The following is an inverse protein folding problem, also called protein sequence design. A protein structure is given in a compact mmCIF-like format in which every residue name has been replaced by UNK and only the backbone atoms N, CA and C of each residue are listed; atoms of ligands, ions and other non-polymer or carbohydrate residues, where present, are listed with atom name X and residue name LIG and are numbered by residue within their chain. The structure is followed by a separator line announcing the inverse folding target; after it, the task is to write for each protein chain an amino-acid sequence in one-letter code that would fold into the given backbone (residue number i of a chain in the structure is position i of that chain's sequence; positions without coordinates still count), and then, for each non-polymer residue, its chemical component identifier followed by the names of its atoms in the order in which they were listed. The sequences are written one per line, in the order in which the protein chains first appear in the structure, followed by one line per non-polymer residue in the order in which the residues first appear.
data_IF_114425051333
#
_entry.id   IF_114425051333
#
_cell.length_a   1.000
_cell.length_b   1.000
_cell.length_c   1.000
_cell.angle_alpha   90.00
_cell.angle_beta   90.00
_cell.angle_gamma   90.00
#
_symmetry.space_group_name_H-M   'P 1'
#
loop_
_entity.id
_entity.type
_entity.pdbx_description
1 polymer ?
#
# COMPACT_ATOMS: atom_id res chain seq x y z
N UNK A 1 5.24 34.65 18.43
CA UNK A 1 5.75 33.60 17.86
C UNK A 1 4.94 32.29 18.55
N UNK A 2 4.35 31.73 18.11
CA UNK A 2 3.47 30.48 18.65
C UNK A 2 4.55 30.04 19.84
N UNK A 3 3.96 29.76 21.11
CA UNK A 3 4.33 28.83 21.72
C UNK A 3 4.86 27.71 21.50
N UNK A 4 6.33 27.23 21.73
CA UNK A 4 6.85 26.17 21.51
C UNK A 4 6.21 24.80 22.42
N UNK A 5 6.14 23.95 21.69
CA UNK A 5 5.76 22.97 22.73
C UNK A 5 6.97 21.66 22.80
N UNK A 6 6.64 21.26 24.01
CA UNK A 6 8.18 20.39 24.55
C UNK A 6 7.59 18.79 24.91
N UNK A 7 7.98 17.85 25.09
CA UNK A 7 8.32 17.15 26.20
C UNK A 7 7.00 15.77 25.29
N UNK A 8 6.88 16.13 23.83
CA UNK A 8 6.22 15.15 23.52
C UNK A 8 6.10 13.38 23.95
N UNK A 9 4.96 12.72 23.98
CA UNK A 9 5.05 11.65 24.43
C UNK A 9 3.42 11.12 23.70
N UNK A 10 3.93 9.86 22.67
CA UNK A 10 2.56 9.19 22.18
C UNK A 10 2.07 8.12 23.07
N UNK A 11 0.94 8.48 23.58
CA UNK A 11 -0.32 7.31 23.32
C UNK A 11 -0.57 6.43 22.42
N UNK A 12 -0.28 5.07 22.44
CA UNK A 12 -0.70 4.07 21.76
C UNK A 12 -2.47 4.56 20.99
N UNK A 13 -2.39 4.58 20.00
CA UNK A 13 -4.06 4.39 19.55
C UNK A 13 -4.73 5.43 20.17
N UNK A 14 -4.56 6.86 21.19
CA UNK A 14 -4.53 8.00 21.68
C UNK A 14 -4.62 8.79 21.03
N UNK A 15 -3.05 9.42 20.89
CA UNK A 15 -2.69 10.78 20.31
C UNK A 15 -1.53 10.84 20.85
N UNK A 16 -1.04 12.20 21.31
CA UNK A 16 -0.02 13.24 21.92
C UNK A 16 0.06 13.93 23.10
N UNK A 17 0.21 13.52 23.83
CA UNK A 17 0.77 14.36 25.35
C UNK A 17 1.92 15.61 24.64
N UNK A 18 1.98 16.92 24.83
CA UNK A 18 2.93 17.59 25.08
C UNK A 18 3.18 18.32 26.31
N UNK A 19 4.01 19.54 26.53
CA UNK A 19 3.91 20.81 27.06
C UNK A 19 3.98 22.18 26.63
N UNK A 20 2.74 22.52 26.55
CA UNK A 20 3.07 23.54 26.43
C UNK A 20 3.07 25.22 27.13
N UNK A 21 3.85 25.74 27.92
CA UNK A 21 3.79 27.54 28.66
C UNK A 21 4.28 26.28 30.01
N UNK A 22 4.17 25.46 30.17
CA UNK A 22 4.10 24.68 31.50
C UNK A 22 2.94 24.00 31.84
N UNK A 23 1.84 24.15 30.92
CA UNK A 23 0.71 23.62 30.91
C UNK A 23 0.49 21.90 30.05
N UNK A 24 -0.43 21.12 30.40
CA UNK A 24 -0.18 19.64 29.57
C UNK A 24 -1.29 20.36 28.30
N UNK A 25 -0.39 19.77 27.36
CA UNK A 25 -1.14 19.93 26.29
C UNK A 25 -1.49 18.48 25.12
N UNK A 26 -3.04 18.62 24.73
CA UNK A 26 -3.38 16.71 24.52
C UNK A 26 -3.52 17.29 23.00
N UNK A 27 -3.19 15.98 22.37
CA UNK A 27 -3.84 16.24 20.56
C UNK A 27 -4.50 14.65 20.38
N UNK A 28 -5.56 14.76 20.16
CA UNK A 28 -5.98 12.94 20.11
C UNK A 28 -7.33 12.84 19.46
N UNK A 29 -7.67 11.54 20.28
CA UNK A 29 -8.92 11.24 19.84
C UNK A 29 -10.08 11.52 21.18
N UNK A 30 -11.54 11.24 21.22
CA UNK A 30 -12.27 11.10 22.29
C UNK A 30 -12.07 10.29 23.33
N UNK A 31 -11.62 9.28 23.19
CA UNK A 31 -10.83 8.35 24.23
C UNK A 31 -9.75 8.68 24.69
N UNK A 32 -8.62 9.39 24.59
CA UNK A 32 -7.59 10.00 25.53
C UNK A 32 -8.35 11.54 26.00
N UNK A 33 -9.22 12.14 25.59
CA UNK A 33 -9.91 13.27 26.06
C UNK A 33 -10.85 12.80 27.09
N UNK A 34 -11.25 11.86 27.34
CA UNK A 34 -11.77 11.28 28.35
C UNK A 34 -11.40 10.65 29.46
N UNK A 35 -9.81 10.01 29.08
CA UNK A 35 -8.97 9.37 29.51
C UNK A 35 -8.41 10.38 30.90
N UNK A 36 -7.90 11.83 29.95
CA UNK A 36 -7.54 12.83 30.93
C UNK A 36 -8.51 14.10 31.54
N UNK A 37 -9.89 13.36 31.49
CA UNK A 37 -10.54 14.52 32.28
C UNK A 37 -11.09 15.39 31.68
N UNK A 38 -10.83 15.67 30.49
CA UNK A 38 -11.48 16.64 29.52
C UNK A 38 -12.67 16.73 28.98
N UNK A 39 -13.62 17.27 29.56
CA UNK A 39 -15.49 17.87 28.96
C UNK A 39 -15.01 18.15 27.44
N UNK A 40 -15.40 17.66 26.63
CA UNK A 40 -15.53 18.18 25.18
C UNK A 40 -16.80 18.81 25.12
N UNK A 41 -18.11 18.91 25.43
CA UNK A 41 -18.99 19.19 25.32
C UNK A 41 -19.63 19.87 23.86
N UNK A 42 -20.14 20.49 23.52
CA UNK A 42 -20.78 20.69 22.47
C UNK A 42 -19.48 20.34 21.02
N UNK A 43 -18.35 20.00 21.11
CA UNK A 43 -17.20 19.55 20.03
C UNK A 43 -17.99 17.98 19.99
N UNK A 44 -17.90 17.32 20.60
CA UNK A 44 -18.59 15.90 20.73
C UNK A 44 -19.48 15.81 19.60
N UNK A 45 -20.76 16.63 19.41
CA UNK A 45 -21.93 16.31 18.70
C UNK A 45 -21.31 16.99 17.16
N UNK A 46 -20.42 17.75 17.34
CA UNK A 46 -19.71 18.19 15.67
C UNK A 46 -18.59 17.42 15.45
N UNK A 47 -17.71 16.44 15.81
CA UNK A 47 -16.74 15.97 16.10
C UNK A 47 -18.12 14.62 14.92
N UNK A 48 -19.28 14.25 15.67
CA UNK A 48 -19.90 12.91 15.36
C UNK A 48 -20.65 13.51 13.94
N UNK A 49 -21.12 14.52 13.67
CA UNK A 49 -21.04 15.18 12.51
C UNK A 49 -20.55 14.95 11.34
N UNK A 50 -19.21 15.29 11.74
CA UNK A 50 -17.78 15.31 10.79
C UNK A 50 -17.23 13.57 10.50
N UNK A 51 -17.72 12.65 11.73
CA UNK A 51 -17.15 11.74 11.05
C UNK A 51 -18.07 11.16 10.49
N UNK A 52 -19.27 11.46 10.48
CA UNK A 52 -19.97 11.10 9.90
C UNK A 52 -20.06 11.36 8.34
N UNK A 53 -19.74 12.47 7.89
CA UNK A 53 -18.80 12.81 6.32
C UNK A 53 -17.95 11.67 6.28
N UNK A 54 -17.68 10.98 6.54
CA UNK A 54 -16.28 9.87 6.89
C UNK A 54 -15.01 10.19 7.32
N UNK A 55 -14.87 11.20 7.89
CA UNK A 55 -13.51 12.80 8.67
C UNK A 55 -13.24 11.96 9.93
N UNK A 56 -11.94 12.03 10.12
CA UNK A 56 -11.03 11.50 11.48
C UNK A 56 -11.38 12.61 12.42
N UNK A 57 -12.52 12.93 13.59
CA UNK A 57 -11.80 14.29 14.08
C UNK A 57 -10.69 14.34 15.80
N UNK A 58 -10.02 14.61 15.32
CA UNK A 58 -9.35 15.16 16.12
C UNK A 58 -9.37 16.26 17.20
N UNK A 59 -9.10 16.05 18.57
CA UNK A 59 -9.20 17.17 19.62
C UNK A 59 -8.01 17.45 20.10
N UNK A 60 -7.89 18.50 20.33
CA UNK A 60 -6.86 19.82 21.14
C UNK A 60 -7.49 20.02 22.72
N UNK A 61 -6.60 19.84 23.35
CA UNK A 61 -6.99 20.32 24.94
C UNK A 61 -5.73 20.50 25.40
N UNK A 62 -5.65 22.35 26.50
CA UNK A 62 -4.64 22.22 27.42
C UNK A 62 -5.02 22.77 28.72
N UNK A 63 -4.85 22.27 29.55
CA UNK A 63 -5.21 22.71 30.59
C UNK A 63 -6.17 22.48 31.29
N UNK A 64 -6.70 20.76 30.84
CA UNK A 64 -7.71 20.29 31.35
C UNK A 64 -8.91 21.08 30.01
N UNK A 65 -8.82 21.80 29.26
CA UNK A 65 -9.52 22.38 28.65
C UNK A 65 -9.57 22.21 27.01
N UNK A 66 -11.10 22.04 26.65
CA UNK A 66 -10.71 21.59 25.24
C UNK A 66 -11.00 22.70 24.18
N UNK A 67 -9.70 23.17 23.41
CA UNK A 67 -9.32 24.29 22.45
C UNK A 67 -10.33 24.13 21.21
N UNK A 68 -10.37 23.13 20.55
CA UNK A 68 -10.92 22.87 19.07
C UNK A 68 -11.10 21.53 18.94
N UNK A 69 -11.41 21.60 17.95
CA UNK A 69 -10.92 19.84 16.80
C UNK A 69 -11.01 20.21 15.57
N UNK A 70 -9.65 18.95 15.05
CA UNK A 70 -9.14 19.18 13.39
C UNK A 70 -10.16 17.91 13.17
N UNK A 71 -10.81 18.13 11.71
CA UNK A 71 -11.02 17.02 11.00
C UNK A 71 -10.31 16.37 9.96
N UNK A 72 -9.44 15.47 9.99
CA UNK A 72 -8.35 14.84 8.58
C UNK A 72 -9.60 14.28 8.00
N UNK A 73 -9.53 14.06 6.53
CA UNK A 73 -10.28 13.07 6.41
C UNK A 73 -9.05 12.52 4.72
N UNK A 74 -8.70 11.16 4.73
CA UNK A 74 -8.26 10.48 3.52
C UNK A 74 -9.24 10.23 2.54
N UNK A 75 -9.10 10.76 1.08
CA UNK A 75 -9.83 10.83 0.09
C UNK A 75 -9.92 9.48 0.05
N UNK A 76 -11.26 8.58 -0.24
CA UNK A 76 -11.50 7.03 -0.64
C UNK A 76 -10.91 7.17 -2.17
N UNK A 77 -10.08 6.60 -2.45
CA UNK A 77 -9.67 6.00 -3.82
C UNK A 77 -10.80 6.06 -4.41
N UNK A 78 -11.16 6.63 -5.93
CA UNK A 78 -12.27 6.09 -6.86
C UNK A 78 -12.43 5.14 -7.46
N UNK A 79 -11.48 4.56 -7.34
CA UNK A 79 -11.63 3.28 -7.76
C UNK A 79 -12.03 1.77 -6.41
N UNK A 80 -12.29 2.19 -5.33
CA UNK A 80 -12.50 1.39 -4.30
C UNK A 80 -13.87 0.36 -4.82
N UNK A 81 -14.81 1.59 -4.85
CA UNK A 81 -16.37 1.33 -5.10
C UNK A 81 -16.34 -0.29 -6.36
N UNK A 82 -15.60 0.24 -7.42
CA UNK A 82 -15.56 -0.81 -8.24
C UNK A 82 -15.04 -2.20 -8.17
N UNK A 83 -13.48 -1.92 -7.08
CA UNK A 83 -13.37 -3.36 -6.12
C UNK A 83 -14.05 -3.92 -5.68
N UNK A 84 -14.58 -3.58 -4.80
CA UNK A 84 -15.34 -4.03 -4.33
C UNK A 84 -16.81 -4.58 -4.90
N UNK A 85 -17.10 -4.16 -6.01
CA UNK A 85 -18.25 -4.69 -6.32
C UNK A 85 -17.90 -6.19 -6.95
N UNK A 86 -16.40 -6.08 -7.79
CA UNK A 86 -15.99 -7.22 -8.46
C UNK A 86 -16.10 -8.04 -7.57
N UNK A 87 -15.14 -8.13 -6.26
CA UNK A 87 -15.27 -9.22 -5.55
C UNK A 87 -16.33 -9.77 -5.42
N UNK A 88 -17.54 -8.62 -5.10
CA UNK A 88 -18.97 -9.30 -4.66
C UNK A 88 -19.12 -10.10 -5.71
N UNK A 89 -19.28 -9.82 -7.38
CA UNK A 89 -19.86 -10.36 -8.59
C UNK A 89 -18.95 -12.00 -8.66
N UNK A 90 -17.44 -11.94 -8.10
CA UNK A 90 -16.72 -13.16 -7.89
C UNK A 90 -17.29 -14.10 -6.35
N UNK A 91 -18.15 -13.98 -5.79
CA UNK A 91 -18.75 -14.12 -4.42
C UNK A 91 -17.86 -14.44 -3.58
N UNK A 92 -16.55 -13.27 -3.43
CA UNK A 92 -16.10 -13.14 -2.45
C UNK A 92 -16.74 -11.65 -1.49
N UNK A 93 -16.73 -12.01 0.11
CA UNK A 93 -17.36 -11.44 0.87
C UNK A 93 -16.35 -10.16 1.20
N UNK A 94 -16.47 -9.48 1.63
CA UNK A 94 -15.52 -8.15 1.72
C UNK A 94 -16.27 -7.20 3.28
N UNK A 95 -15.21 -7.07 4.35
CA UNK A 95 -15.05 -6.80 5.86
C UNK A 95 -13.84 -5.37 5.42
N UNK A 96 -14.56 -4.40 5.93
CA UNK A 96 -13.44 -2.97 5.77
C UNK A 96 -13.14 -3.49 7.64
N UNK A 97 -11.88 -3.33 8.06
CA UNK A 97 -11.05 -3.78 9.14
C UNK A 97 -10.32 -2.55 9.74
N UNK A 98 -10.58 -1.74 10.68
CA UNK A 98 -9.69 -0.66 10.17
C UNK A 98 -10.01 0.03 11.96
N UNK A 99 -8.36 0.60 12.23
CA UNK A 99 -8.40 1.31 13.38
C UNK A 99 -9.34 2.47 13.60
N UNK A 100 -9.97 3.36 12.83
CA UNK A 100 -10.84 4.23 12.88
C UNK A 100 -12.14 4.37 13.68
N UNK A 101 -12.84 4.87 13.86
CA UNK A 101 -13.80 5.36 15.20
C UNK A 101 -15.57 4.80 14.02
N UNK A 102 -16.03 4.03 14.81
CA UNK A 102 -17.25 3.86 13.74
C UNK A 102 -18.02 4.08 12.76
N UNK A 103 -18.23 5.96 13.56
CA UNK A 103 -18.92 6.41 12.48
C UNK A 103 -18.10 6.65 11.13
N UNK A 104 -16.99 6.63 11.28
CA UNK A 104 -16.06 7.52 10.09
C UNK A 104 -16.19 5.88 9.35
N UNK A 105 -15.50 4.77 9.98
CA UNK A 105 -15.71 3.64 9.21
C UNK A 105 -17.00 2.83 8.41
N UNK A 106 -18.05 3.24 9.41
CA UNK A 106 -19.39 3.06 8.26
C UNK A 106 -19.68 4.39 7.31
N UNK A 107 -19.06 5.39 7.59
CA UNK A 107 -19.41 6.28 6.45
C UNK A 107 -18.49 5.89 4.90
N UNK A 108 -17.05 5.71 5.31
CA UNK A 108 -16.21 4.90 3.94
C UNK A 108 -17.01 3.55 3.60
N UNK A 109 -17.39 2.65 4.47
CA UNK A 109 -18.14 1.43 4.03
C UNK A 109 -19.27 1.63 2.93
N UNK A 110 -19.82 2.40 3.16
CA UNK A 110 -21.02 3.03 2.68
C UNK A 110 -20.62 3.42 1.41
N UNK A 111 -19.76 4.38 1.21
CA UNK A 111 -19.15 5.02 -0.01
C UNK A 111 -18.41 3.82 -1.12
N UNK A 112 -17.82 2.89 -0.16
CA UNK A 112 -17.19 2.02 -1.05
C UNK A 112 -18.20 0.45 -1.59
N UNK A 113 -19.39 0.52 -0.99
CA UNK A 113 -20.30 -0.63 -0.58
C UNK A 113 -20.04 -1.66 -0.22
N UNK A 114 -18.90 -1.73 0.83
CA UNK A 114 -18.61 -2.97 1.64
C UNK A 114 -20.09 -3.26 2.77
N UNK A 115 -19.82 -4.47 3.08
CA UNK A 115 -21.37 -4.66 3.80
C UNK A 115 -20.66 -4.97 5.28
N UNK A 116 -19.82 -5.34 5.69
CA UNK A 116 -19.34 -6.10 7.20
C UNK A 116 -18.08 -4.57 7.12
N UNK A 117 -18.64 -4.13 8.60
CA UNK A 117 -17.23 -3.42 9.56
C UNK A 117 -16.89 -3.67 10.56
N UNK A 118 -15.36 -3.73 11.12
CA UNK A 118 -15.07 -3.92 12.56
C UNK A 118 -14.18 -2.75 12.31
N UNK A 119 -14.61 -1.92 13.33
CA UNK A 119 -14.05 -0.55 13.59
C UNK A 119 -13.30 -0.17 14.80
N UNK A 120 -12.72 0.72 15.06
CA UNK A 120 -11.33 0.57 16.39
C UNK A 120 -10.98 -0.60 17.07
N UNK A 121 -10.66 -1.01 16.07
CA UNK A 121 -9.55 -2.14 16.19
C UNK A 121 -8.14 -2.07 16.35
N UNK A 122 -7.14 -2.40 17.35
CA UNK A 122 -5.71 -2.26 17.53
C UNK A 122 -4.58 -2.76 16.52
N UNK A 123 -3.40 -2.59 16.33
CA UNK A 123 -2.97 -3.62 15.44
C UNK A 123 -2.69 -4.97 15.77
N UNK A 124 -2.88 -5.14 16.72
CA UNK A 124 -2.64 -7.13 17.45
C UNK A 124 -3.98 -7.10 17.46
N UNK A 125 -5.21 -6.59 17.42
CA UNK A 125 -6.72 -7.16 17.22
C UNK A 125 -7.01 -7.33 15.93
N UNK A 126 -6.15 -7.00 14.90
CA UNK A 126 -6.24 -7.31 13.59
C UNK A 126 -6.20 -8.80 13.01
N UNK A 127 -4.66 -9.13 13.56
CA UNK A 127 -4.73 -10.87 13.78
C UNK A 127 -5.83 -11.42 14.52
N UNK A 128 -5.94 -11.36 15.51
CA UNK A 128 -7.24 -12.16 15.74
C UNK A 128 -8.51 -12.09 15.75
N UNK A 129 -8.58 -11.13 14.84
CA UNK A 129 -9.77 -11.05 13.37
C UNK A 129 -10.06 -11.74 12.56
N UNK A 130 -8.64 -12.18 12.36
CA UNK A 130 -8.70 -12.93 10.95
C UNK A 130 -8.84 -14.36 11.31
N UNK A 131 -8.25 -14.70 12.63
CA UNK A 131 -8.03 -15.91 13.58
C UNK A 131 -9.53 -16.26 13.59
N UNK A 132 -9.94 -15.27 14.03
CA UNK A 132 -12.11 -15.38 14.30
C UNK A 132 -12.77 -16.30 13.64
N UNK A 133 -12.60 -15.13 11.86
CA UNK A 133 -12.97 -15.80 10.89
C UNK A 133 -12.76 -16.87 10.21
N UNK A 134 -11.51 -17.25 10.19
CA UNK A 134 -10.02 -18.56 9.81
C UNK A 134 -11.27 -20.03 10.91
N UNK A 135 -11.78 -19.85 12.25
CA UNK A 135 -12.06 -20.63 12.87
C UNK A 135 -13.62 -20.60 12.51
N UNK A 136 -13.99 -19.34 12.05
CA UNK A 136 -15.32 -20.06 11.67
C UNK A 136 -15.45 -20.94 10.72
N UNK A 137 -14.43 -21.15 9.94
CA UNK A 137 -14.69 -21.81 9.02
C UNK A 137 -14.31 -21.44 7.13
N UNK A 138 -14.09 -19.99 7.41
CA UNK A 138 -13.63 -19.22 6.51
C UNK A 138 -12.25 -19.09 5.82
N UNK A 139 -12.26 -18.59 4.14
CA UNK A 139 -10.69 -18.68 4.21
C UNK A 139 -11.07 -17.38 3.91
N UNK A 140 -9.37 -16.85 4.95
CA UNK A 140 -9.80 -15.12 4.43
C UNK A 140 -8.19 -14.74 3.69
N UNK A 141 -8.31 -13.26 2.89
CA UNK A 141 -7.63 -13.01 2.55
C UNK A 141 -7.74 -11.58 3.05
N UNK A 142 -6.54 -11.28 3.43
CA UNK A 142 -5.85 -10.04 4.53
C UNK A 142 -5.38 -9.26 3.11
N UNK A 143 -5.47 -7.94 3.46
CA UNK A 143 -5.29 -6.97 2.20
C UNK A 143 -4.89 -5.85 2.97
N UNK A 144 -3.62 -5.32 3.37
CA UNK A 144 -2.79 -4.20 4.14
C UNK A 144 -2.04 -3.78 3.24
N UNK A 145 -1.08 -1.76 3.80
CA UNK A 145 -0.26 -1.73 3.28
C UNK A 145 0.81 -0.96 4.25
N UNK A 146 0.63 -1.34 5.81
CA UNK A 146 1.39 -0.93 7.08
C UNK A 146 1.85 -1.94 7.33
N UNK A 147 2.82 -1.51 8.08
CA UNK A 147 4.20 -2.13 9.42
C UNK A 147 2.58 -2.65 10.29
N UNK A 148 1.63 -2.05 10.49
CA UNK A 148 0.25 -2.03 11.67
C UNK A 148 -0.52 -3.56 11.06
N UNK A 149 -0.15 -4.00 9.65
CA UNK A 149 -0.84 -4.95 9.10
C UNK A 149 -0.23 -6.40 9.18
N UNK A 150 0.57 -6.09 8.98
CA UNK A 150 1.70 -7.21 8.76
C UNK A 150 1.50 -8.22 9.55
N UNK A 151 1.56 -8.68 11.00
CA UNK A 151 0.40 -9.60 11.75
C UNK A 151 -0.67 -10.54 11.16
N UNK A 152 -1.72 -9.58 10.90
CA UNK A 152 -2.60 -9.80 10.40
C UNK A 152 -2.22 -10.36 8.71
N UNK A 153 -1.79 -9.95 7.17
CA UNK A 153 -0.93 -10.27 6.64
C UNK A 153 -0.81 -11.41 6.63
N UNK A 154 0.41 -11.92 7.58
CA UNK A 154 1.04 -13.22 7.78
C UNK A 154 0.08 -14.28 8.55
N UNK A 155 -1.16 -13.85 9.46
CA UNK A 155 -1.83 -14.75 9.87
C UNK A 155 -3.04 -15.49 8.74
N UNK A 156 -2.99 -14.44 7.98
CA UNK A 156 -4.29 -14.85 6.46
C UNK A 156 -3.85 -16.08 6.04
N UNK A 157 -5.12 -16.79 5.37
CA UNK A 157 -5.11 -17.88 4.29
C UNK A 157 -3.94 -17.21 3.21
N UNK A 158 -4.23 -16.38 2.70
CA UNK A 158 -3.54 -15.44 2.25
C UNK A 158 -2.98 -14.08 2.16
N UNK A 159 -1.86 -12.97 2.61
CA UNK A 159 -1.76 -12.25 2.93
C UNK A 159 -1.39 -10.99 1.64
N UNK A 160 -2.09 -9.86 1.40
CA UNK A 160 -1.88 -9.08 -0.16
C UNK A 160 -1.26 -7.77 0.55
N UNK A 161 -0.34 -7.32 0.05
CA UNK A 161 0.43 -6.17 0.58
C UNK A 161 0.02 -5.01 -1.00
N UNK A 162 -0.21 -4.22 -0.88
CA UNK A 162 -1.15 -3.53 -2.11
C UNK A 162 0.52 -1.84 -2.00
N UNK A 163 0.71 -1.85 -2.85
CA UNK A 163 1.21 -0.44 -3.34
C UNK A 163 3.02 -0.65 -3.01
N UNK A 164 3.95 0.19 -2.92
CA UNK A 164 5.58 0.18 -2.18
C UNK A 164 5.63 -0.04 -0.56
N UNK A 165 4.38 -1.16 -0.54
CA UNK A 165 4.58 -0.85 1.31
C UNK A 165 5.58 -1.21 1.85
N UNK A 166 5.97 -1.08 2.79
CA UNK A 166 7.61 -1.03 3.91
C UNK A 166 7.39 -1.97 3.80
N UNK A 167 9.11 -2.91 3.59
CA UNK A 167 9.66 -4.13 3.57
C UNK A 167 9.35 -5.06 4.75
N UNK A 168 8.65 -4.51 5.50
CA UNK A 168 7.95 -5.41 6.52
C UNK A 168 6.58 -5.92 5.94
N UNK A 169 5.69 -5.27 5.50
CA UNK A 169 4.35 -5.34 4.74
C UNK A 169 4.86 -6.25 3.56
N UNK A 170 5.86 -6.19 2.73
CA UNK A 170 6.46 -7.09 1.65
C UNK A 170 6.46 -8.34 2.17
N UNK A 171 7.79 -8.47 3.30
CA UNK A 171 8.01 -9.66 3.81
C UNK A 171 7.27 -10.62 4.67
N UNK A 172 5.94 -10.11 4.56
CA UNK A 172 4.63 -10.94 5.39
C UNK A 172 3.50 -11.16 4.78
N UNK A 173 3.14 -10.76 3.30
CA UNK A 173 2.85 -11.04 2.40
C UNK A 173 3.26 -12.26 1.37
N UNK A 174 1.83 -12.88 0.79
CA UNK A 174 1.91 -13.91 0.19
C UNK A 174 2.44 -13.27 -1.53
N UNK A 175 1.13 -12.20 -1.69
CA UNK A 175 1.79 -11.80 -3.01
C UNK A 175 1.16 -10.04 -2.57
N UNK A 176 2.45 -9.45 -3.40
CA UNK A 176 2.82 -8.06 -3.38
C UNK A 176 1.74 -7.23 -5.01
N UNK A 177 1.31 -6.26 -4.87
CA UNK A 177 0.50 -5.50 -5.34
C UNK A 177 1.36 -4.09 -5.66
N UNK A 178 2.66 -3.79 -6.71
CA UNK A 178 3.07 -3.13 -7.13
C UNK A 178 2.44 -1.16 -6.89
N UNK A 179 1.44 -1.54 -7.17
CA UNK A 179 0.30 -0.31 -7.63
C UNK A 179 -0.34 -0.11 -6.05
N UNK A 180 -0.64 1.26 -5.78
CA UNK A 180 -1.72 1.24 -4.33
C UNK A 180 -3.11 1.39 -4.82
N UNK A 181 -3.57 0.46 -5.94
CA UNK A 181 -4.71 0.56 -6.32
C UNK A 181 -5.72 -1.08 -5.91
N UNK A 182 -7.00 -1.00 -5.29
CA UNK A 182 -7.58 -1.89 -4.44
C UNK A 182 -8.31 -2.69 -5.68
N UNK A 183 -7.92 -2.01 -6.88
CA UNK A 183 -9.01 -3.02 -7.96
C UNK A 183 -7.68 -4.19 -8.46
N UNK A 184 -6.56 -4.05 -7.85
CA UNK A 184 -5.33 -4.94 -8.31
C UNK A 184 -5.77 -6.35 -7.55
N UNK A 185 -6.49 -6.06 -6.12
CA UNK A 185 -6.66 -7.49 -5.49
C UNK A 185 -7.65 -7.77 -6.47
N UNK A 186 -8.83 -8.04 -6.61
CA UNK A 186 -10.15 -8.20 -8.00
C UNK A 186 -9.05 -8.78 -9.47
N UNK A 187 -8.05 -8.07 -9.78
CA UNK A 187 -7.28 -8.85 -11.07
C UNK A 187 -6.69 -10.14 -10.42
N UNK A 188 -5.51 -9.87 -9.30
CA UNK A 188 -5.12 -10.92 -8.88
C UNK A 188 -5.85 -12.29 -8.58
N UNK A 189 -7.15 -12.51 -8.10
CA UNK A 189 -7.94 -12.92 -8.01
C UNK A 189 -8.63 -13.76 -9.51
N UNK A 190 -8.57 -12.44 -10.18
CA UNK A 190 -9.12 -13.01 -11.45
C UNK A 190 -8.22 -14.02 -12.22
N UNK A 191 -7.10 -13.86 -12.36
CA UNK A 191 -5.61 -13.85 -12.91
C UNK A 191 -5.69 -15.20 -12.03
N UNK A 192 -5.48 -15.55 -11.00
CA UNK A 192 -5.58 -16.41 -10.21
C UNK A 192 -6.48 -17.76 -10.17
N UNK A 193 -7.36 -17.35 -10.76
CA UNK A 193 -8.89 -18.73 -10.91
C UNK A 193 -8.48 -18.89 -12.40
N UNK A 194 -8.16 -17.80 -13.59
CA UNK A 194 -7.50 -18.12 -14.58
C UNK A 194 -6.67 -19.19 -14.83
N UNK A 195 -5.54 -18.88 -14.38
CA UNK A 195 -4.37 -19.86 -14.20
C UNK A 195 -4.93 -21.31 -13.75
N UNK A 196 -5.58 -21.47 -12.65
CA UNK A 196 -5.72 -22.70 -12.07
C UNK A 196 -6.79 -23.34 -13.06
N UNK A 197 -7.78 -22.92 -14.02
CA UNK A 197 -8.43 -23.27 -14.94
C UNK A 197 -7.30 -23.63 -15.78
N UNK A 198 -6.80 -22.80 -16.44
CA UNK A 198 -5.91 -23.45 -16.95
C UNK A 198 -5.15 -24.90 -17.16
N UNK A 199 -4.13 -24.44 -15.72
CA UNK A 199 -3.62 -26.00 -15.04
C UNK A 199 -4.23 -27.14 -14.62
N UNK A 200 -6.26 -26.82 -14.43
CA UNK A 200 -6.85 -28.00 -14.52
C UNK A 200 -7.16 -28.42 -15.68
N UNK A 201 -7.01 -27.72 -16.84
CA UNK A 201 -6.93 -28.21 -18.33
C UNK A 201 -6.23 -29.11 -18.94
N UNK A 202 -5.17 -28.54 -18.69
CA UNK A 202 -3.37 -29.07 -18.50
C UNK A 202 -3.35 -30.46 -18.27
N UNK A 203 -3.72 -30.48 -17.24
CA UNK A 203 -3.75 -31.90 -16.08
C UNK A 203 -4.46 -32.93 -16.82
N UNK A 204 -5.92 -32.55 -17.05
CA UNK A 204 -6.75 -33.05 -17.10
C UNK A 204 -6.77 -33.78 -18.77
N UNK A 205 -6.11 -33.04 -20.04
CA UNK A 205 -4.99 -33.73 -20.93
C UNK A 205 -4.28 -34.34 -20.73
N UNK A 206 -3.15 -33.88 -19.87
CA UNK A 206 -2.64 -35.17 -20.20
C UNK A 206 -2.88 -36.33 -19.36
N UNK A 207 -3.29 -36.66 -18.36
CA UNK A 207 -4.35 -37.36 -17.80
C UNK A 207 -5.17 -38.25 -19.25
N UNK A 208 -5.62 -37.49 -19.47
CA UNK A 208 -6.49 -38.47 -20.96
C UNK A 208 -5.61 -39.27 -21.82
N UNK A 209 -5.07 -38.29 -22.38
CA UNK A 209 -3.88 -39.33 -23.13
C UNK A 209 -3.59 -40.59 -22.57
N UNK A 210 -3.24 -40.39 -21.61
CA UNK A 210 -2.07 -41.50 -20.63
C UNK A 210 -3.16 -42.48 -20.99
N UNK A 211 -4.69 -41.97 -20.08
CA UNK A 211 -5.99 -43.30 -19.84
C UNK A 211 -6.22 -43.72 -21.09
N UNK A 212 -6.08 -43.14 -22.18
CA UNK A 212 -6.48 -43.84 -23.78
C UNK A 212 -5.40 -44.77 -24.41
N UNK A 213 -4.42 -44.03 -24.32
CA UNK A 213 -2.84 -44.87 -24.91
C UNK A 213 -2.67 -46.13 -24.78
N UNK A 214 -2.63 -46.20 -22.69
CA UNK A 214 -2.03 -47.47 -21.81
C UNK A 214 -2.76 -48.55 -22.38
N UNK A 215 -4.79 -48.17 -22.31
CA UNK A 215 -5.03 -49.98 -22.65
C UNK A 215 -5.14 -50.32 -24.47
N UNK A 216 -4.42 -49.23 -24.94
CA UNK A 216 -4.34 -49.66 -26.15
C UNK A 216 -3.43 -50.21 -26.60
N UNK A 217 -2.29 -49.87 -25.97
CA UNK A 217 -0.54 -50.30 -26.08
C UNK A 217 -0.18 -51.66 -25.71
N UNK A 218 -1.53 -52.02 -24.24
CA UNK A 218 -1.73 -53.07 -23.82
C UNK A 218 -2.43 -54.14 -24.84
N UNK A 219 -2.77 -53.83 -25.31
CA UNK A 219 -3.90 -54.59 -26.93
C UNK A 219 -5.32 -54.85 -26.63
N UNK A 220 -5.88 -53.87 -25.49
CA UNK A 220 -7.24 -53.74 -25.21
C UNK A 220 -8.59 -53.87 -26.72
N UNK A 221 -7.50 -53.23 -27.74
CA UNK A 221 -8.52 -53.04 -29.05
C UNK A 221 -7.63 -54.09 -30.18
N UNK A 222 -7.02 -54.90 -29.66
CA UNK A 222 -6.31 -56.03 -30.52
C UNK A 222 -7.10 -56.92 -31.28
N UNK A 223 -8.64 -57.13 -30.60
CA UNK A 223 -9.32 -57.80 -30.92
C UNK A 223 -10.14 -57.45 -32.56
N UNK A 224 -10.16 -55.84 -32.59
CA UNK A 224 -10.89 -54.89 -33.48
C UNK A 224 -9.78 -54.26 -34.96
N UNK A 225 -8.64 -54.89 -34.22
CA UNK A 225 -7.42 -54.71 -35.47
C UNK A 225 -6.57 -54.08 -35.26
N UNK A 226 -6.55 -53.36 -34.08
CA UNK A 226 -6.54 -51.95 -33.63
C UNK A 226 -5.15 -52.48 -32.55
N UNK A 227 -3.99 -52.12 -33.02
CA UNK A 227 -2.73 -51.88 -32.41
C UNK A 227 -1.71 -50.81 -32.71
N UNK A 228 -1.41 -50.05 -31.32
CA UNK A 228 -0.74 -48.76 -31.54
C UNK A 228 0.54 -48.98 -31.88
N UNK A 229 0.98 -48.08 -32.79
CA UNK A 229 2.59 -48.23 -33.63
C UNK A 229 3.47 -47.70 -32.74
N UNK A 230 4.41 -48.17 -32.33
CA UNK A 230 5.31 -47.38 -31.37
C UNK A 230 5.53 -45.44 -32.01
N UNK A 231 5.56 -45.26 -33.46
CA UNK A 231 5.62 -44.34 -33.89
C UNK A 231 4.64 -43.30 -33.47
N UNK A 232 3.40 -43.68 -33.89
CA UNK A 232 1.99 -43.27 -33.31
C UNK A 232 2.07 -42.29 -32.00
N UNK A 233 2.35 -43.88 -31.25
CA UNK A 233 2.99 -43.12 -29.51
C UNK A 233 3.58 -42.09 -29.57
N UNK A 234 4.97 -42.11 -29.77
CA UNK A 234 5.85 -41.06 -30.11
C UNK A 234 5.36 -39.71 -29.96
N UNK A 235 4.99 -39.80 -31.55
CA UNK A 235 3.73 -38.38 -32.36
C UNK A 235 2.81 -38.07 -31.32
N UNK A 236 2.24 -38.91 -30.58
CA UNK A 236 1.21 -38.44 -29.66
C UNK A 236 1.49 -37.50 -28.64
N UNK A 237 2.24 -38.42 -28.08
CA UNK A 237 3.04 -37.37 -27.03
C UNK A 237 3.73 -36.12 -26.93
N UNK A 238 4.10 -36.41 -28.20
CA UNK A 238 4.74 -34.58 -28.58
C UNK A 238 3.21 -33.69 -29.10
N UNK A 239 2.54 -33.99 -29.40
CA UNK A 239 1.55 -33.19 -29.76
C UNK A 239 0.70 -32.93 -28.70
N UNK A 240 0.69 -33.92 -27.13
CA UNK A 240 0.23 -33.84 -26.11
C UNK A 240 1.09 -32.52 -25.11
N UNK A 241 2.14 -32.54 -25.18
CA UNK A 241 3.34 -31.44 -25.13
C UNK A 241 3.26 -30.10 -25.71
N UNK A 242 2.87 -30.04 -27.07
CA UNK A 242 3.10 -28.86 -27.93
C UNK A 242 1.52 -28.46 -27.53
N UNK A 243 0.19 -29.21 -27.43
CA UNK A 243 -1.04 -28.67 -26.73
C UNK A 243 -1.21 -28.22 -25.08
N UNK A 244 -0.28 -29.10 -24.52
CA UNK A 244 -0.06 -28.06 -23.11
C UNK A 244 0.70 -26.57 -23.03
N UNK A 245 1.95 -26.50 -23.70
CA UNK A 245 2.51 -25.42 -24.01
C UNK A 245 1.67 -24.37 -24.76
N UNK A 246 0.67 -24.60 -25.91
CA UNK A 246 -0.06 -23.65 -26.27
C UNK A 246 -1.44 -22.98 -26.10
N UNK A 247 -1.96 -24.44 -24.61
CA UNK A 247 -3.09 -23.62 -24.06
C UNK A 247 -2.58 -22.90 -22.42
N UNK A 248 -0.77 -23.37 -22.27
CA UNK A 248 -1.07 -22.20 -21.24
C UNK A 248 -0.14 -20.88 -21.91
N UNK A 249 0.20 -20.74 -23.18
CA UNK A 249 0.40 -19.27 -23.92
C UNK A 249 -0.83 -18.70 -24.22
N UNK A 250 -2.11 -19.43 -23.86
CA UNK A 250 -3.39 -18.49 -24.00
C UNK A 250 -3.42 -17.57 -22.56
N UNK A 251 -2.65 -18.06 -21.43
CA UNK A 251 -3.01 -16.61 -20.33
C UNK A 251 -1.92 -15.33 -20.80
N UNK A 252 -0.90 -15.36 -21.79
CA UNK A 252 -0.27 -14.44 -22.45
C UNK A 252 -1.28 -13.37 -23.07
N UNK A 253 -2.54 -14.14 -23.55
CA UNK A 253 -3.75 -13.28 -24.03
C UNK A 253 -4.56 -12.71 -23.08
N UNK A 254 -4.88 -13.16 -21.74
CA UNK A 254 -5.78 -13.05 -20.58
C UNK A 254 -5.78 -11.68 -20.24
N UNK A 255 -6.98 -11.21 -20.78
CA UNK A 255 -7.71 -9.76 -19.71
C UNK A 255 -8.46 -9.89 -18.80
N UNK A 256 -8.50 -8.95 -17.58
CA UNK A 256 -9.53 -8.58 -16.97
C UNK A 256 -10.60 -8.77 -17.09
N UNK A 257 -11.91 -9.39 -16.71
CA UNK A 257 -13.13 -9.07 -17.22
C UNK A 257 -13.59 -7.52 -17.23
N UNK A 258 -14.27 -7.57 -17.92
CA UNK A 258 -14.59 -5.87 -17.71
C UNK A 258 -14.10 -5.23 -19.57
N UNK A 259 -15.66 -5.00 -20.64
CA UNK A 259 -14.58 -4.50 -21.55
C UNK A 259 -15.11 -2.74 -21.00
N UNK A 260 -13.93 -2.31 -21.66
CA UNK A 260 -13.12 -0.92 -21.42
C UNK A 260 -12.51 -0.99 -19.94
N UNK A 261 -11.18 -1.15 -20.35
CA UNK A 261 -10.30 -0.72 -19.31
C UNK A 261 -10.93 0.54 -18.51
N UNK A 262 -11.69 0.99 -17.51
CA UNK A 262 -12.52 2.86 -16.61
C UNK A 262 -10.49 3.08 -16.36
N UNK A 263 -9.45 2.59 -16.14
CA UNK A 263 -8.00 2.72 -16.11
C UNK A 263 -7.29 3.14 -17.17
N UNK A 264 -7.62 3.02 -18.53
CA UNK A 264 -6.88 3.59 -19.66
C UNK A 264 -7.14 5.60 -19.27
N UNK A 265 -8.00 5.79 -19.28
CA UNK A 265 -8.70 6.80 -19.11
C UNK A 265 -7.89 7.63 -18.29
N UNK A 266 -7.58 7.17 -16.90
CA UNK A 266 -7.38 7.38 -15.40
C UNK A 266 -5.82 7.46 -15.59
N UNK A 267 -5.17 6.76 -16.16
CA UNK A 267 -3.85 6.10 -16.20
C UNK A 267 -2.98 7.50 -16.98
N UNK A 268 -3.88 8.49 -17.79
CA UNK A 268 -2.91 9.64 -18.43
C UNK A 268 -3.65 11.04 -17.92
N UNK A 269 -4.53 10.64 -16.41
CA UNK A 269 -4.79 11.82 -15.98
C UNK A 269 -3.92 11.94 -14.46
N UNK A 270 -2.86 11.05 -14.01
CA UNK A 270 -1.96 10.95 -13.14
C UNK A 270 -0.63 11.66 -13.21
N UNK A 271 -0.64 12.44 -14.10
CA UNK A 271 0.81 13.00 -14.39
C UNK A 271 0.56 14.35 -14.59
N UNK A 272 0.44 15.42 -12.77
CA UNK A 272 -0.04 16.52 -13.18
C UNK A 272 1.03 17.15 -14.14
N UNK A 273 0.61 17.66 -15.35
CA UNK A 273 1.50 18.31 -16.63
C UNK A 273 1.20 19.28 -15.72
N UNK A 274 2.85 19.90 -15.54
CA UNK A 274 3.33 21.21 -15.29
C UNK A 274 2.80 22.23 -16.83
N UNK A 275 1.68 22.50 -17.11
CA UNK A 275 1.42 23.89 -17.79
C UNK A 275 2.11 25.12 -17.19
N UNK A 276 2.52 25.91 -17.98
CA UNK A 276 2.48 27.42 -17.21
C UNK A 276 1.49 27.82 -17.98
N UNK A 277 0.87 28.45 -17.54
CA UNK A 277 -0.71 28.86 -17.79
C UNK A 277 -1.02 30.05 -17.20
N UNK A 278 -0.43 31.14 -17.69
CA UNK A 278 -0.84 32.72 -17.29
C UNK A 278 -2.54 33.04 -17.12
N UNK A 279 -3.11 33.28 -15.79
CA UNK A 279 -4.12 34.07 -15.83
C UNK A 279 -5.73 33.87 -15.75
N UNK A 280 -5.81 34.08 -14.25
CA UNK A 280 -6.74 35.12 -13.85
C UNK A 280 -7.22 34.59 -12.00
N UNK A 281 -6.98 35.11 -10.88
CA UNK A 281 -7.26 35.54 -9.73
C UNK A 281 -8.88 35.37 -9.84
N UNK A 282 -9.17 34.29 -8.50
CA UNK A 282 -9.83 34.31 -7.20
C UNK A 282 -9.40 34.03 -6.17
N UNK A 283 -9.63 34.89 -5.22
CA UNK A 283 -8.95 34.68 -3.84
C UNK A 283 -10.23 33.46 -3.30
N UNK A 284 -9.49 32.91 -2.53
CA UNK A 284 -9.82 32.21 -1.00
C UNK A 284 -9.03 30.34 -1.05
N UNK A 285 -7.73 30.94 -0.90
CA UNK A 285 -7.12 29.68 -0.21
C UNK A 285 -5.87 30.06 0.62
N UNK A 286 -5.88 29.40 1.87
CA UNK A 286 -5.06 29.90 2.65
C UNK A 286 -3.35 29.34 3.18
N UNK A 287 -2.90 30.20 2.66
CA UNK A 287 -1.25 30.34 2.30
C UNK A 287 -0.43 29.24 3.43
N UNK A 288 -0.34 28.28 2.71
CA UNK A 288 1.18 27.71 2.79
C UNK A 288 2.49 27.82 2.40
N UNK A 289 2.97 28.58 3.26
CA UNK A 289 4.46 29.24 3.38
C UNK A 289 5.01 27.91 2.33
N UNK A 290 4.89 28.31 1.27
CA UNK A 290 6.21 27.62 0.35
C UNK A 290 7.78 27.42 1.32
N UNK A 291 8.23 26.51 1.93
CA UNK A 291 9.64 26.64 2.37
C UNK A 291 10.28 26.56 0.67
N UNK A 292 11.21 27.96 0.19
CA UNK A 292 12.33 28.06 -0.90
C UNK A 292 13.21 26.95 -0.04
N UNK A 293 13.28 26.04 -1.08
CA UNK A 293 14.61 24.80 -1.28
C UNK A 293 15.58 25.42 -1.92
N UNK A 294 16.69 25.88 -1.10
CA UNK A 294 17.96 25.94 -2.05
C UNK A 294 18.87 24.87 -2.38
N UNK A 295 19.26 24.83 -3.35
CA UNK A 295 20.33 23.46 -4.13
C UNK A 295 21.24 23.71 -3.20
N UNK A 296 22.65 23.09 -2.80
CA UNK A 296 23.54 23.20 -2.39
C UNK A 296 24.42 22.03 -3.09
N UNK A 297 25.45 22.19 -3.78
CA UNK A 297 25.92 21.36 -4.29
C UNK A 297 27.85 21.35 -4.11
N UNK A 298 28.10 20.37 -3.58
CA UNK A 298 29.02 19.76 -3.06
C UNK A 298 29.91 19.19 -3.73
N UNK A 299 30.91 18.99 -3.64
CA UNK A 299 31.84 17.80 -4.51
C UNK A 299 32.30 16.98 -3.66
N UNK A 300 32.73 15.84 -3.95
CA UNK A 300 32.75 14.44 -2.99
C UNK A 300 34.31 13.73 -3.90
N UNK A 301 35.01 13.65 -3.05
CA UNK A 301 36.29 12.43 -3.44
C UNK A 301 36.23 11.64 -3.02
N UNK A 302 36.47 10.55 -3.29
CA UNK A 302 37.08 8.50 -2.65
C UNK A 302 35.61 8.03 -3.35
N UNK A 303 34.37 8.61 -3.62
CA UNK A 303 33.60 7.51 -4.33
C UNK A 303 34.06 6.57 -5.48
N UNK A 304 34.17 5.24 -5.10
CA UNK A 304 34.88 4.48 -5.95
C UNK A 304 32.87 3.08 -6.36
N UNK A 305 32.12 3.01 -5.68
CA UNK A 305 31.03 2.19 -6.25
C UNK A 305 30.04 2.80 -6.10
N UNK A 306 28.62 2.15 -6.38
CA UNK A 306 27.11 2.38 -6.22
C UNK A 306 27.00 2.92 -4.34
N UNK A 307 27.28 1.69 -3.92
CA UNK A 307 27.60 1.54 -2.47
C UNK A 307 28.12 2.56 -1.61
N UNK A 308 29.27 3.23 -2.03
CA UNK A 308 29.54 4.80 -1.67
C UNK A 308 28.46 5.79 -2.45
N UNK A 309 28.05 5.99 -3.14
CA UNK A 309 26.79 6.62 -3.28
C UNK A 309 26.00 6.99 -2.63
N UNK A 310 25.38 5.24 -2.17
CA UNK A 310 24.40 5.31 -0.91
C UNK A 310 24.49 6.08 -0.13
N UNK A 311 25.80 5.44 0.71
CA UNK A 311 26.80 5.98 1.88
C UNK A 311 26.34 7.79 1.94
N UNK A 312 27.18 8.24 0.06
CA UNK A 312 26.92 9.88 0.71
C UNK A 312 25.59 10.48 0.88
N UNK A 313 24.46 10.27 -0.28
CA UNK A 313 23.32 10.19 0.16
C UNK A 313 22.57 10.28 1.24
N UNK A 314 22.47 9.23 2.18
CA UNK A 314 21.99 8.85 3.26
C UNK A 314 22.75 9.63 4.02
N UNK A 315 24.48 10.01 4.44
CA UNK A 315 24.58 11.38 5.13
C UNK A 315 24.01 12.26 4.84
N UNK A 316 24.08 12.68 3.83
CA UNK A 316 23.56 14.25 3.66
C UNK A 316 21.79 14.38 3.84
N UNK A 317 21.16 13.22 3.56
CA UNK A 317 19.69 13.41 3.79
C UNK A 317 19.48 12.89 5.21
N UNK A 318 20.13 12.83 5.92
CA UNK A 318 20.38 12.36 7.73
C UNK A 318 20.83 13.72 8.34
N UNK A 319 20.96 15.23 7.29
CA UNK A 319 20.67 16.59 8.10
C UNK A 319 19.39 16.81 8.65
N UNK A 320 19.64 17.56 9.38
CA UNK A 320 17.89 18.26 9.65
C UNK A 320 17.52 19.55 8.74
N UNK A 321 17.10 19.47 7.82
CA UNK A 321 16.74 20.56 7.23
C UNK A 321 16.98 19.70 5.68
N UNK A 322 17.70 18.95 4.91
CA UNK A 322 17.91 18.36 3.84
C UNK A 322 16.45 17.52 3.41
N UNK A 323 15.79 18.23 2.59
CA UNK A 323 14.92 16.63 1.37
C UNK A 323 15.06 16.34 1.06
N UNK A 324 16.08 15.80 0.20
CA UNK A 324 16.43 15.04 -0.43
C UNK A 324 17.94 15.48 -1.01
N UNK A 325 18.61 14.00 -0.99
CA UNK A 325 19.86 14.43 -1.97
C UNK A 325 20.43 13.65 -3.45
N UNK A 326 21.27 14.38 -3.97
CA UNK A 326 21.13 13.95 -5.43
C UNK A 326 23.02 13.30 -5.83
N UNK A 327 23.41 12.48 -6.08
CA UNK A 327 25.26 12.00 -5.83
C UNK A 327 25.42 11.22 -7.18
N UNK A 328 26.26 11.44 -7.52
CA UNK A 328 26.61 11.31 -9.27
C UNK A 328 28.30 10.66 -9.11
N UNK A 329 28.75 9.15 -8.89
CA UNK A 329 29.43 8.96 -9.44
C UNK A 329 30.27 9.30 -10.62
N UNK A 330 29.94 9.88 -11.31
CA UNK A 330 31.23 10.13 -12.64
C UNK A 330 31.38 11.59 -12.31
N UNK A 331 31.03 11.91 -12.06
CA UNK A 331 31.28 13.42 -11.79
C UNK A 331 31.71 13.81 -10.43
N UNK A 332 31.43 12.81 -10.02
CA UNK A 332 31.43 12.93 -8.09
C UNK A 332 31.35 14.24 -7.74
N UNK A 333 30.02 14.45 -7.94
CA UNK A 333 29.38 15.48 -6.93
C UNK A 333 28.06 15.08 -6.48
N UNK A 334 27.43 15.60 -5.48
CA UNK A 334 26.34 15.77 -4.75
C UNK A 334 25.73 17.10 -4.58
N UNK A 335 24.50 16.72 -4.29
CA UNK A 335 23.39 18.10 -4.81
C UNK A 335 22.26 17.97 -3.90
N UNK A 336 22.51 18.79 -3.04
CA UNK A 336 21.99 18.61 -1.55
C UNK A 336 20.48 19.53 -1.69
N UNK A 337 18.98 19.08 -1.76
CA UNK A 337 18.05 19.67 -1.71
C UNK A 337 17.60 20.75 -0.38
N UNK A 338 18.08 21.29 0.15
CA UNK A 338 17.70 22.00 1.19
C UNK A 338 17.33 23.30 1.84
N UNK A 339 16.49 23.34 2.99
CA UNK A 339 16.21 24.68 3.38
C UNK A 339 17.02 25.86 3.60
N UNK A 340 16.84 26.98 3.90
CA UNK A 340 17.26 27.89 3.55
C UNK A 340 18.41 28.17 5.03
N UNK A 341 18.27 27.55 6.01
CA UNK A 341 18.56 27.29 7.47
C UNK A 341 19.55 26.10 7.58
N UNK A 342 19.74 24.98 6.88
CA UNK A 342 20.75 24.47 6.55
C UNK A 342 22.42 25.24 6.07
N UNK A 343 23.42 24.95 7.47
CA UNK A 343 24.86 25.86 6.89
C UNK A 343 25.35 24.21 6.04
N UNK A 344 26.35 25.13 5.17
CA UNK A 344 27.49 24.29 4.73
C UNK A 344 27.91 23.60 5.28
N UNK A 345 28.55 24.10 6.54
CA UNK A 345 29.29 23.22 7.99
C UNK A 345 28.59 21.93 8.21
N UNK A 346 27.43 21.87 8.01
CA UNK A 346 26.55 20.78 8.61
C UNK A 346 26.78 19.79 7.44
N UNK A 347 26.44 20.18 5.97
CA UNK A 347 26.53 18.87 5.17
C UNK A 347 28.20 18.59 4.85
N UNK A 348 29.08 19.14 5.29
CA UNK A 348 30.18 19.10 5.20
C UNK A 348 30.80 17.97 6.40
N UNK A 349 30.42 18.46 7.47
CA UNK A 349 30.49 17.25 8.44
C UNK A 349 30.12 15.99 8.47
N UNK A 350 28.69 16.38 7.99
CA UNK A 350 28.11 14.73 7.48
C UNK A 350 28.60 13.86 6.35
N UNK A 351 29.17 14.90 5.07
CA UNK A 351 29.97 13.66 4.75
C UNK A 351 31.35 13.34 5.04
N UNK A 352 31.82 14.01 5.86
CA UNK A 352 33.06 13.60 6.53
C UNK A 352 33.37 12.41 7.30
N UNK A 353 31.80 12.60 8.23
CA UNK A 353 31.37 11.76 9.02
C UNK A 353 31.61 10.59 8.68
N UNK A 354 30.72 10.12 7.33
CA UNK A 354 30.77 8.92 6.52
C UNK A 354 32.14 8.92 5.93
N UNK A 355 33.51 9.00 6.33
CA UNK A 355 34.51 8.73 5.57
C UNK A 355 34.89 9.19 4.52
N UNK A 356 34.22 10.01 3.82
CA UNK A 356 34.57 11.28 2.61
C UNK A 356 34.96 12.47 2.95
N UNK A 357 36.24 13.05 1.96
CA UNK A 357 36.99 13.90 1.44
C UNK A 357 35.57 15.20 0.90
N UNK A 358 35.24 15.70 1.21
CA UNK A 358 34.05 17.09 0.83
C UNK A 358 34.38 18.54 1.03
N UNK A 359 34.39 18.77 -0.23
CA UNK A 359 34.35 20.58 -0.02
C UNK A 359 32.52 21.27 -1.06
N UNK A 360 32.61 22.64 -0.73
CA UNK A 360 31.44 22.86 -1.73
C UNK A 360 31.77 23.28 -2.81
N UNK A 361 30.92 23.18 -3.70
CA UNK A 361 31.34 23.32 -4.73
C UNK A 361 30.73 24.73 -6.38
#
# INVERSE_FOLDING_TARGET
APAAAEGFTQVAGGGLLATLGGDEALAGNARLMAERGVELGGLSDRADGLAAEGKTPLFFACAGRPLGLIAVADPVKPTSAVAVERLRAMGVRTLLLTGDQHLTAEAVARKVGVGEVVAGVLPDQKELKVRELQQAGHKVAMVGDGINDAPALARADIGIAIGAGTDVAIGSADVVLMRSDPADVARAIELSRATMRNIKQNLFWALFYNSVCIPVAAGALSSLGITLNPMIAAAAMGFSSVFVVGNALRLRAWRPSGDGDPWQGMATAAEPSVESGQGKQTDQVTKVERIETMDKKLKVEGMMCQHCVKHVKEALEGVCGVASADVDLESGTAVAHCDTSVSDEALLAAVRAADYACEMA
#
